data_IF_309184067919
#
_entry.id   IF_309184067919
#
_cell.length_a   1.000
_cell.length_b   1.000
_cell.length_c   1.000
_cell.angle_alpha   90.00
_cell.angle_beta   90.00
_cell.angle_gamma   90.00
#
_symmetry.space_group_name_H-M   'P 1'
#
loop_
_entity.id
_entity.type
_entity.pdbx_description
1 polymer ?
#
# COMPACT_ATOMS: atom_id res chain seq x y z
N UNK A 1 3.19 -4.47 32.74
CA UNK A 1 2.43 -5.18 32.77
C UNK A 1 1.24 -4.31 33.49
N UNK A 2 1.39 -3.88 34.48
CA UNK A 2 0.50 -3.20 35.55
C UNK A 2 -0.85 -2.29 34.55
N UNK A 3 -0.18 -1.28 33.60
CA UNK A 3 -1.48 -0.25 32.67
C UNK A 3 -1.88 -1.54 31.61
N UNK A 4 -1.76 -2.69 31.45
CA UNK A 4 -2.46 -3.53 30.58
C UNK A 4 -3.61 -4.01 31.15
N UNK A 5 -3.39 -4.30 32.22
CA UNK A 5 -4.25 -5.46 33.55
C UNK A 5 -5.64 -3.75 33.76
N UNK A 6 -4.94 -2.45 34.14
CA UNK A 6 -5.93 -1.44 34.14
C UNK A 6 -7.12 -1.34 33.12
N UNK A 7 -5.92 -1.37 31.87
CA UNK A 7 -7.24 -0.91 30.86
C UNK A 7 -8.49 -2.28 30.41
N UNK A 8 -7.64 -3.63 30.77
CA UNK A 8 -8.87 -4.80 30.46
C UNK A 8 -9.77 -4.66 31.81
N UNK A 9 -9.43 -4.68 32.92
CA UNK A 9 -10.88 -4.14 33.89
C UNK A 9 -11.47 -3.31 33.33
N UNK A 10 -10.96 -2.29 32.79
CA UNK A 10 -12.25 -1.31 32.29
C UNK A 10 -13.37 -1.27 30.99
N UNK A 11 -11.88 -2.29 30.35
CA UNK A 11 -13.20 -2.80 29.23
C UNK A 11 -12.62 -4.06 28.70
N UNK A 12 -13.09 -4.87 28.55
CA UNK A 12 -12.59 -6.83 28.42
C UNK A 12 -12.25 -6.94 27.06
N UNK A 13 -11.08 -6.99 26.83
CA UNK A 13 -10.63 -7.49 25.36
C UNK A 13 -10.12 -5.63 24.42
N UNK A 14 -10.20 -5.11 25.62
CA UNK A 14 -9.38 -3.28 25.20
C UNK A 14 -8.08 -3.42 24.58
N UNK A 15 -7.14 -4.55 25.48
CA UNK A 15 -6.06 -4.37 24.63
C UNK A 15 -6.01 -5.48 23.56
N UNK A 16 -6.50 -6.16 23.17
CA UNK A 16 -6.60 -7.26 22.11
C UNK A 16 -7.13 -6.27 20.57
N UNK A 17 -7.98 -5.52 21.07
CA UNK A 17 -8.63 -4.67 19.92
C UNK A 17 -7.28 -2.99 19.45
N UNK A 18 -6.68 -2.54 20.65
CA UNK A 18 -5.67 -1.51 20.82
C UNK A 18 -4.59 -2.15 19.75
N UNK A 19 -4.49 -3.39 19.79
CA UNK A 19 -3.28 -4.31 19.38
C UNK A 19 -3.48 -4.21 17.89
N UNK A 20 -4.98 -4.70 17.29
CA UNK A 20 -5.32 -4.69 16.10
C UNK A 20 -5.62 -3.96 15.33
N UNK A 21 -5.92 -2.79 16.12
CA UNK A 21 -6.09 -1.47 15.33
C UNK A 21 -4.95 -0.95 15.07
N UNK A 22 -3.64 -0.98 15.95
CA UNK A 22 -2.39 -0.63 15.47
C UNK A 22 -1.34 -1.68 14.88
N UNK A 23 -1.91 -2.72 14.33
CA UNK A 23 -1.39 -3.58 13.06
C UNK A 23 -1.86 -2.98 11.97
N UNK A 24 -3.38 -2.99 11.94
CA UNK A 24 -4.06 -2.01 10.89
C UNK A 24 -2.65 -0.81 10.21
N UNK A 25 -2.91 -0.02 11.24
CA UNK A 25 -2.10 1.07 11.02
C UNK A 25 -1.24 1.17 10.34
N UNK A 26 -0.37 0.26 10.76
CA UNK A 26 1.13 -0.31 10.27
C UNK A 26 0.84 -0.87 8.96
N UNK A 27 0.16 -1.65 8.81
CA UNK A 27 -0.27 -2.05 7.59
C UNK A 27 -0.54 -0.63 6.34
N UNK A 28 -1.44 -0.23 6.96
CA UNK A 28 -1.75 1.18 5.79
C UNK A 28 -0.90 1.96 5.48
N UNK A 29 -0.10 2.52 6.71
CA UNK A 29 1.35 3.28 6.59
C UNK A 29 2.00 2.55 5.35
N UNK A 30 2.65 1.09 5.73
CA UNK A 30 3.66 0.84 4.63
C UNK A 30 3.31 0.77 3.07
N UNK A 31 2.05 0.26 2.90
CA UNK A 31 1.45 0.57 1.52
C UNK A 31 1.36 1.84 1.33
N UNK A 32 0.77 2.62 2.03
CA UNK A 32 0.42 4.29 1.42
C UNK A 32 2.34 4.45 0.64
N UNK A 33 3.28 4.10 1.98
CA UNK A 33 4.67 4.32 1.47
C UNK A 33 5.12 3.58 0.67
N UNK A 34 4.65 2.64 0.18
CA UNK A 34 4.91 1.73 -1.24
C UNK A 34 4.61 2.79 -2.59
N UNK A 35 3.30 2.62 -2.11
CA UNK A 35 2.71 3.42 -3.54
C UNK A 35 3.34 5.36 -3.20
N UNK A 36 3.36 5.76 -2.75
CA UNK A 36 3.77 7.39 -2.25
C UNK A 36 5.35 7.20 -3.03
N UNK A 37 6.15 6.07 -2.84
CA UNK A 37 7.50 5.93 -3.27
C UNK A 37 7.23 6.23 -4.97
N UNK A 38 6.55 4.41 -5.06
CA UNK A 38 6.17 4.39 -7.10
C UNK A 38 5.76 5.80 -7.59
N UNK A 39 4.75 6.28 -6.89
CA UNK A 39 4.40 7.99 -7.46
C UNK A 39 5.43 8.78 -7.35
N UNK A 40 6.39 8.90 -6.60
CA UNK A 40 7.46 10.05 -6.68
C UNK A 40 8.63 9.63 -7.73
N UNK A 41 8.61 8.05 -7.52
CA UNK A 41 9.68 7.54 -8.90
C UNK A 41 9.20 7.99 -10.41
N UNK A 42 7.51 7.85 -10.45
CA UNK A 42 7.03 7.87 -11.67
C UNK A 42 6.66 9.28 -12.24
N UNK A 43 6.58 10.28 -11.42
CA UNK A 43 6.33 11.41 -11.54
C UNK A 43 5.26 11.97 -11.36
N UNK A 44 4.36 11.18 -10.87
CA UNK A 44 2.78 11.34 -10.85
C UNK A 44 2.54 12.76 -10.41
N UNK A 45 0.95 13.35 -10.61
CA UNK A 45 1.09 15.19 -10.60
C UNK A 45 0.62 15.07 -8.99
N UNK A 46 0.71 16.17 -8.45
CA UNK A 46 0.74 16.75 -6.96
C UNK A 46 -0.73 16.06 -6.59
N UNK A 47 -1.56 16.28 -7.26
CA UNK A 47 -2.98 16.08 -7.19
C UNK A 47 -2.93 14.84 -6.78
N UNK A 48 -2.97 13.38 -7.32
CA UNK A 48 -2.68 12.20 -6.88
C UNK A 48 -1.41 11.67 -5.91
N UNK A 49 -0.40 12.68 -5.88
CA UNK A 49 0.61 12.41 -4.76
C UNK A 49 0.04 12.48 -3.09
N UNK A 50 -0.84 13.82 -2.99
CA UNK A 50 -1.98 14.50 -2.03
C UNK A 50 -2.89 13.38 -2.01
N UNK A 51 -3.49 12.94 -2.48
CA UNK A 51 -4.46 11.67 -2.18
C UNK A 51 -3.47 10.49 -1.61
N UNK A 52 -2.26 9.92 -2.17
CA UNK A 52 -1.30 8.67 -1.56
C UNK A 52 -0.97 8.85 -0.29
N UNK A 53 -0.35 10.43 -0.17
CA UNK A 53 0.29 11.00 0.57
C UNK A 53 -0.85 10.21 2.46
N UNK A 54 -2.27 10.77 1.69
CA UNK A 54 -3.17 10.58 3.07
C UNK A 54 -3.71 8.87 3.44
N UNK A 55 -3.00 8.66 4.85
CA UNK A 55 -3.21 7.44 5.22
C UNK A 55 -4.54 6.57 5.47
N UNK A 56 -5.54 7.94 5.48
CA UNK A 56 -6.81 6.96 5.57
C UNK A 56 -7.38 7.22 4.11
N UNK A 57 -6.43 7.20 3.00
CA UNK A 57 -7.19 7.32 1.82
C UNK A 57 -6.50 5.64 1.21
N UNK A 58 -6.11 4.61 2.22
CA UNK A 58 -5.16 3.84 1.96
C UNK A 58 -6.49 2.47 2.86
N UNK A 59 -6.83 1.37 2.40
CA UNK A 59 -7.41 0.11 3.14
C UNK A 59 -6.24 -0.38 3.41
N UNK A 60 -6.56 -0.85 5.01
CA UNK A 60 -6.17 -2.52 5.85
C UNK A 60 -6.40 -3.48 4.73
N UNK A 61 -5.24 -3.87 4.33
CA UNK A 61 -5.30 -5.15 3.73
C UNK A 61 -4.58 -6.40 4.65
N UNK A 62 -5.88 -7.24 4.74
CA UNK A 62 -6.12 -8.13 5.44
C UNK A 62 -4.89 -9.58 4.68
N UNK A 63 -4.55 -10.61 5.88
CA UNK A 63 -4.17 -11.92 4.81
C UNK A 63 -5.04 -12.32 4.17
N UNK A 64 -5.02 -13.46 3.31
CA UNK A 64 -6.02 -14.37 3.28
C UNK A 64 -5.75 -15.33 4.09
N UNK A 65 -6.42 -15.73 5.34
CA UNK A 65 -6.45 -17.11 5.96
C UNK A 65 -6.24 -18.11 4.95
N UNK A 66 -6.42 -18.12 4.21
CA UNK A 66 -6.10 -19.73 2.99
C UNK A 66 -5.87 -19.56 2.54
N UNK A 67 -5.14 -18.85 1.92
CA UNK A 67 -3.76 -18.80 0.95
C UNK A 67 -2.95 -17.12 1.90
N UNK A 68 -2.01 -17.98 2.63
CA UNK A 68 -0.71 -16.92 3.18
C UNK A 68 0.10 -16.19 2.27
N UNK A 69 0.12 -16.20 1.56
CA UNK A 69 0.56 -15.23 0.48
C UNK A 69 -0.14 -14.19 -0.46
N UNK A 70 -1.73 -14.36 -0.12
CA UNK A 70 -2.35 -13.07 -0.66
C UNK A 70 -3.00 -12.39 0.31
N UNK A 71 -3.34 -11.01 -0.33
CA UNK A 71 -4.06 -10.05 0.67
C UNK A 71 -5.11 -9.64 0.09
N UNK A 72 -6.55 -9.37 0.77
CA UNK A 72 -7.93 -8.94 1.08
C UNK A 72 -7.72 -7.31 0.83
N UNK A 73 -8.10 -6.95 -0.41
CA UNK A 73 -8.35 -5.62 -0.25
C UNK A 73 -9.97 -5.15 0.23
N UNK A 74 -9.77 -4.44 1.18
CA UNK A 74 -10.93 -4.10 1.70
C UNK A 74 -11.16 -3.00 1.29
N UNK A 75 -12.80 -2.86 0.62
CA UNK A 75 -13.32 -1.79 0.53
C UNK A 75 -13.57 -0.61 1.38
N UNK A 76 -13.02 0.93 1.29
CA UNK A 76 -13.70 1.69 1.87
C UNK A 76 -14.76 2.15 1.58
N UNK A 77 -15.99 1.96 2.49
CA UNK A 77 -17.17 2.99 2.02
C UNK A 77 -17.25 4.21 1.91
N UNK A 78 -16.51 5.05 2.11
CA UNK A 78 -16.37 6.18 1.86
C UNK A 78 -15.50 7.05 0.41
N UNK A 79 -15.42 5.81 0.24
CA UNK A 79 -14.11 6.16 -1.14
C UNK A 79 -15.32 5.98 -2.43
N UNK A 80 -14.96 6.99 -3.15
CA UNK A 80 -16.16 6.81 -4.57
C UNK A 80 -15.63 5.37 -5.43
N UNK A 81 -16.26 4.95 -6.57
CA UNK A 81 -15.97 4.44 -7.77
C UNK A 81 -14.69 4.65 -8.00
N UNK A 82 -14.87 6.14 -8.43
CA UNK A 82 -13.49 6.70 -9.34
C UNK A 82 -12.29 6.65 -8.54
N UNK A 83 -11.98 7.18 -7.14
CA UNK A 83 -10.92 6.36 -6.43
C UNK A 83 -10.72 4.71 -6.35
N UNK A 84 -11.63 4.11 -6.39
CA UNK A 84 -11.91 2.89 -6.13
C UNK A 84 -11.10 2.62 -7.58
N UNK A 85 -11.07 3.03 -8.44
CA UNK A 85 -10.38 2.26 -9.62
C UNK A 85 -9.29 2.63 -9.99
N UNK A 86 -8.81 4.10 -9.52
CA UNK A 86 -7.69 4.77 -9.24
C UNK A 86 -6.69 4.08 -8.30
N UNK A 87 -7.27 3.49 -7.15
CA UNK A 87 -5.60 2.62 -6.80
C UNK A 87 -6.11 1.32 -6.71
N UNK A 88 -7.04 0.79 -7.89
CA UNK A 88 -6.56 -0.59 -8.75
C UNK A 88 -5.45 -0.48 -9.59
N UNK A 89 -5.88 0.22 -10.26
CA UNK A 89 -4.66 0.98 -11.52
C UNK A 89 -3.24 1.39 -11.36
N UNK A 90 -3.45 2.02 -9.93
CA UNK A 90 -1.95 1.95 -9.28
C UNK A 90 -1.39 0.76 -8.93
N UNK A 91 -1.86 0.13 -8.22
CA UNK A 91 -1.28 -1.51 -7.87
C UNK A 91 -0.59 -2.17 -8.59
N UNK A 92 -1.81 -2.03 -9.95
CA UNK A 92 -1.01 -2.40 -10.83
C UNK A 92 -0.04 -2.05 -11.77
N UNK A 93 -0.03 -0.91 -11.85
CA UNK A 93 1.09 -0.21 -12.26
C UNK A 93 2.48 -0.62 -11.28
N UNK A 94 2.24 -0.66 -9.82
CA UNK A 94 3.25 -0.90 -9.05
C UNK A 94 3.39 -3.03 -9.57
N UNK A 95 2.75 -3.64 -9.80
CA UNK A 95 2.74 -5.05 -10.62
C UNK A 95 3.94 -5.06 -11.48
N UNK A 96 2.88 -4.49 -12.48
CA UNK A 96 3.70 -4.66 -13.90
C UNK A 96 5.05 -3.77 -13.72
N UNK A 97 5.50 -2.76 -13.03
CA UNK A 97 7.02 -2.55 -13.05
C UNK A 97 7.81 -3.24 -12.31
N UNK A 98 7.21 -4.17 -11.06
CA UNK A 98 8.01 -5.25 -10.44
C UNK A 98 8.43 -6.00 -11.52
N UNK A 99 7.28 -7.11 -12.30
CA UNK A 99 7.37 -7.98 -13.44
C UNK A 99 8.54 -7.44 -13.99
N UNK A 100 8.45 -6.21 -14.55
CA UNK A 100 9.42 -5.56 -15.63
C UNK A 100 11.15 -5.87 -15.39
N UNK A 101 10.85 -5.55 -13.76
CA UNK A 101 11.91 -5.22 -13.27
C UNK A 101 12.74 -6.57 -12.58
N UNK A 102 12.11 -7.84 -12.98
CA UNK A 102 12.68 -9.13 -12.45
C UNK A 102 13.07 -9.30 -10.89
N UNK A 103 12.42 -7.83 -9.78
CA UNK A 103 12.64 -7.99 -8.87
C UNK A 103 11.63 -9.44 -8.40
N UNK A 104 12.39 -10.12 -7.51
CA UNK A 104 11.58 -11.32 -6.97
C UNK A 104 10.25 -10.32 -6.02
N UNK A 105 9.07 -11.06 -6.40
CA UNK A 105 7.71 -10.76 -6.09
C UNK A 105 7.62 -10.98 -4.93
N UNK A 106 8.40 -10.60 -4.06
CA UNK A 106 8.32 -10.28 -2.33
C UNK A 106 7.38 -9.69 -1.61
N UNK A 107 6.82 -8.78 -3.02
CA UNK A 107 5.78 -8.07 -2.14
C UNK A 107 3.96 -8.80 -2.28
N UNK A 108 3.64 -8.49 -1.27
CA UNK A 108 2.47 -9.38 -1.19
C UNK A 108 1.35 -9.09 -2.32
N UNK A 109 0.75 -10.18 -3.02
CA UNK A 109 -0.07 -10.67 -4.11
C UNK A 109 -1.06 -9.63 -3.45
N UNK A 110 -1.85 -8.70 -3.91
CA UNK A 110 -3.00 -8.31 -3.80
C UNK A 110 -4.53 -8.92 -4.61
N UNK A 111 -5.57 -8.87 -3.98
CA UNK A 111 -6.19 -10.02 -4.71
C UNK A 111 -7.81 -9.20 -4.23
N UNK A 112 -8.57 -9.09 -5.09
CA UNK A 112 -10.08 -8.50 -4.76
C UNK A 112 -10.51 -9.61 -5.03
N UNK A 113 -11.48 -9.38 -3.02
CA UNK A 113 -12.48 -10.48 -2.81
C UNK A 113 -13.30 -10.33 -3.80
N UNK A 114 -13.88 -11.71 -4.17
CA UNK A 114 -15.36 -12.22 -5.08
C UNK A 114 -16.85 -11.22 -4.40
N UNK A 115 -16.46 -11.22 -2.88
CA UNK A 115 -17.86 -10.44 -2.23
C UNK A 115 -16.56 -9.28 -1.20
N UNK A 116 -17.16 -8.14 -1.67
CA UNK A 116 -16.29 -7.24 -1.36
C UNK A 116 -16.87 -7.15 0.29
N UNK A 117 -15.49 -6.83 0.77
CA UNK A 117 -14.95 -6.98 2.32
C UNK A 117 -15.40 -5.40 2.90
N UNK A 118 -15.98 -5.12 3.69
CA UNK A 118 -15.89 -3.77 4.02
C UNK A 118 -14.96 -3.75 5.14
N UNK A 119 -14.06 -2.46 5.10
CA UNK A 119 -12.70 -2.01 5.74
C UNK A 119 -13.54 -1.74 7.10
N UNK A 120 -12.51 -2.15 8.07
CA UNK A 120 -13.20 -1.74 9.20
C UNK A 120 -12.54 -0.08 9.64
N UNK A 121 -12.10 0.63 8.74
CA UNK A 121 -12.02 1.76 8.46
C UNK A 121 -13.23 2.42 8.55
N UNK A 122 -13.41 3.13 9.40
CA UNK A 122 -15.13 4.13 9.53
C UNK A 122 -14.58 5.77 9.14
N UNK A 123 -13.53 6.05 9.49
CA UNK A 123 -13.08 7.21 9.43
C UNK A 123 -12.86 7.88 7.96
N UNK A 124 -13.73 9.21 7.20
CA UNK A 124 -12.94 9.06 6.36
C UNK A 124 -11.71 10.09 6.52
N UNK A 125 -10.43 10.12 5.50
CA UNK A 125 -9.64 11.71 5.76
C UNK A 125 -10.40 12.88 5.59
N UNK A 126 -9.50 13.53 5.74
CA UNK A 126 -10.22 14.72 5.75
C UNK A 126 -9.40 15.72 4.52
N UNK A 127 -9.72 16.83 3.90
CA UNK A 127 -9.22 17.93 3.15
C UNK A 127 -8.61 16.81 1.56
N UNK A 128 -9.17 15.68 1.27
CA UNK A 128 -9.16 15.02 -0.05
C UNK A 128 -9.95 15.50 -0.95
N UNK A 129 -9.78 15.56 -2.14
CA UNK A 129 -10.07 16.26 -3.52
C UNK A 129 -12.02 15.83 -3.49
N UNK A 130 -13.13 16.48 -4.12
CA UNK A 130 -14.45 16.32 -3.64
C UNK A 130 -15.06 14.90 -4.66
N UNK A 131 -14.16 14.46 -5.96
CA UNK A 131 -14.69 12.93 -6.32
C UNK A 131 -13.60 11.86 -5.66
N UNK A 132 -12.91 12.33 -4.62
CA UNK A 132 -12.16 10.80 -3.25
C UNK A 132 -13.64 10.40 -3.16
N UNK A 133 -14.39 11.34 -2.26
CA UNK A 133 -15.56 10.84 -1.47
C UNK A 133 -16.86 10.37 -2.35
N UNK A 134 -17.54 9.13 -1.42
CA UNK A 134 -18.70 8.31 -2.38
C UNK A 134 -19.57 9.96 -1.87
N UNK A 135 -20.83 10.03 -2.89
CA UNK A 135 -21.85 11.17 -2.42
C UNK A 135 -22.42 11.35 -1.57
N UNK A 136 -22.83 9.78 -1.02
CA UNK A 136 -23.42 9.88 0.35
C UNK A 136 -22.61 9.97 1.68
N UNK A 137 -21.05 10.08 1.26
CA UNK A 137 -20.79 9.98 2.40
C UNK A 137 -20.18 12.00 2.31
N UNK A 138 -20.25 12.27 1.12
CA UNK A 138 -19.78 14.02 0.96
C UNK A 138 -20.79 15.34 1.32
N UNK A 139 -21.90 14.13 1.53
CA UNK A 139 -23.39 14.99 1.97
C UNK A 139 -22.73 15.35 3.42
N UNK A 140 -22.48 14.55 4.10
CA UNK A 140 -22.01 14.83 5.91
C UNK A 140 -20.83 15.25 6.36
N UNK A 141 -20.12 15.56 5.63
CA UNK A 141 -18.62 15.87 5.39
C UNK A 141 -19.20 17.77 5.37
N UNK A 142 -18.24 18.61 6.23
CA UNK A 142 -18.20 19.88 5.50
C UNK A 142 -16.82 19.60 5.32
N UNK A 143 -17.42 20.36 3.24
CA UNK A 143 -16.08 20.24 2.87
C UNK A 143 -15.50 21.67 2.76
N UNK A 144 -13.93 21.38 2.81
CA UNK A 144 -12.90 22.39 2.57
C UNK A 144 -12.73 21.63 1.17
N UNK A 145 -12.40 22.35 0.12
CA UNK A 145 -11.69 22.20 -0.80
C UNK A 145 -12.71 21.72 -2.09
N UNK A 146 -13.57 22.45 -3.08
CA UNK A 146 -13.55 22.71 -4.79
C UNK A 146 -12.86 21.82 -5.58
N UNK A 147 -11.79 21.00 -5.16
CA UNK A 147 -10.92 20.41 -5.88
C UNK A 147 -11.33 19.07 -6.45
N UNK A 148 -10.63 19.26 -7.79
CA UNK A 148 -10.98 17.60 -8.39
C UNK A 148 -9.52 16.43 -8.53
N UNK A 149 -9.58 15.62 -8.76
CA UNK A 149 -8.14 14.76 -8.87
C UNK A 149 -8.29 13.64 -9.60
N UNK A 150 -9.40 12.92 -9.67
CA UNK A 150 -9.45 11.81 -11.14
C UNK A 150 -9.91 12.97 -12.29
N UNK A 151 -9.72 11.81 -13.43
CA UNK A 151 -10.27 11.93 -14.59
C UNK A 151 -12.10 11.36 -14.45
N UNK A 152 -12.42 11.83 -15.88
CA UNK A 152 -13.91 11.43 -15.58
C UNK A 152 -14.18 9.93 -15.78
N UNK A 153 -13.44 9.64 -16.76
CA UNK A 153 -13.37 8.23 -16.59
C UNK A 153 -11.54 7.58 -15.99
N UNK A 154 -11.77 7.01 -14.94
CA UNK A 154 -10.68 6.63 -13.72
C UNK A 154 -9.72 6.05 -14.82
N UNK A 155 -10.09 4.97 -15.72
CA UNK A 155 -9.76 4.16 -16.62
C UNK A 155 -8.76 4.27 -17.31
N UNK A 156 -8.41 5.63 -17.90
CA UNK A 156 -7.55 6.34 -18.70
C UNK A 156 -6.44 6.17 -17.64
N UNK A 157 -6.52 6.79 -16.27
CA UNK A 157 -5.32 7.36 -15.64
C UNK A 157 -4.05 5.88 -15.38
N UNK A 158 -3.36 6.47 -15.37
CA UNK A 158 -1.74 5.48 -15.04
C UNK A 158 -1.83 4.75 -16.20
N UNK A 159 -1.85 5.43 -17.39
CA UNK A 159 -1.40 4.37 -18.38
C UNK A 159 0.02 4.88 -19.13
N UNK A 160 0.64 3.88 -19.86
CA UNK A 160 1.85 4.06 -20.39
C UNK A 160 2.00 4.94 -20.95
N UNK A 161 0.91 5.54 -21.63
CA UNK A 161 0.75 7.13 -22.15
C UNK A 161 0.16 7.86 -21.58
N UNK A 162 0.43 8.83 -20.78
CA UNK A 162 -0.73 9.44 -20.05
C UNK A 162 -1.54 10.76 -20.84
N UNK A 163 -2.86 10.65 -19.97
CA UNK A 163 -3.76 11.84 -20.37
C UNK A 163 -3.90 13.05 -20.28
N UNK A 164 -3.64 13.47 -21.59
CA UNK A 164 -3.53 14.95 -21.66
C UNK A 164 -4.04 15.86 -20.25
N UNK A 165 -4.85 15.34 -19.91
CA UNK A 165 -5.22 16.26 -18.99
C UNK A 165 -4.88 15.68 -17.39
N UNK A 166 -4.03 14.72 -17.12
CA UNK A 166 -3.19 14.39 -15.96
C UNK A 166 -2.12 15.62 -16.27
N UNK A 167 -1.50 15.77 -16.99
CA UNK A 167 -0.16 17.15 -17.47
C UNK A 167 -0.78 18.57 -16.98
N UNK A 168 -2.15 18.73 -16.70
CA UNK A 168 -2.59 19.71 -16.47
C UNK A 168 -2.02 20.26 -15.76
N UNK A 169 -2.13 21.76 -14.86
CA UNK A 169 -2.08 22.73 -13.87
C UNK A 169 -3.22 22.32 -12.93
N UNK A 170 -3.63 22.54 -11.96
CA UNK A 170 -4.86 21.74 -11.16
C UNK A 170 -5.75 23.09 -11.57
N UNK A 171 -5.82 24.29 -11.64
CA UNK A 171 -6.44 25.16 -11.73
C UNK A 171 -7.35 24.69 -13.32
N UNK A 172 -6.66 24.54 -14.49
CA UNK A 172 -6.88 24.21 -15.84
C UNK A 172 -7.76 22.89 -15.34
N UNK A 173 -7.65 22.11 -15.02
CA UNK A 173 -7.68 20.45 -15.11
C UNK A 173 -9.08 20.75 -14.07
N UNK A 174 -9.02 21.16 -12.88
CA UNK A 174 -10.65 21.68 -12.11
C UNK A 174 -11.96 21.98 -12.96
N UNK A 175 -11.16 23.22 -13.76
CA UNK A 175 -12.00 24.10 -15.24
C UNK A 175 -12.30 22.84 -15.97
N UNK A 176 -11.59 22.30 -16.62
CA UNK A 176 -12.09 20.90 -17.51
C UNK A 176 -12.89 20.24 -17.02
N UNK A 177 -12.88 19.45 -15.77
CA UNK A 177 -13.23 18.50 -15.11
C UNK A 177 -14.62 18.62 -14.60
N UNK A 178 -14.97 20.35 -14.31
CA UNK A 178 -16.09 21.20 -14.17
C UNK A 178 -17.47 20.43 -15.10
N UNK A 179 -16.73 21.21 -16.46
CA UNK A 179 -17.55 21.05 -17.68
C UNK A 179 -17.81 19.88 -17.77
N UNK A 180 -17.53 18.70 -17.43
CA UNK A 180 -17.67 17.17 -17.97
C UNK A 180 -18.64 16.65 -16.99
N UNK A 181 -18.28 16.96 -15.68
CA UNK A 181 -19.47 16.77 -14.43
C UNK A 181 -20.48 16.80 -14.88
N UNK A 182 -21.12 18.17 -15.36
CA UNK A 182 -22.50 18.65 -15.59
C UNK A 182 -23.42 18.06 -16.54
N UNK A 183 -22.44 16.58 -17.32
CA UNK A 183 -23.67 16.10 -17.88
C UNK A 183 -23.50 14.55 -17.58
N UNK A 184 -23.06 13.85 -16.78
CA UNK A 184 -22.92 12.34 -16.21
C UNK A 184 -23.69 11.80 -14.41
N UNK A 185 -24.19 12.96 -14.64
CA UNK A 185 -24.47 12.95 -12.92
C UNK A 185 -26.19 12.27 -12.46
N UNK A 186 -26.67 11.47 -13.55
CA UNK A 186 -27.75 10.78 -13.30
C UNK A 186 -28.03 9.22 -13.55
N UNK A 187 -26.94 8.37 -14.07
CA UNK A 187 -27.23 6.99 -14.16
C UNK A 187 -26.08 5.83 -13.67
N UNK A 188 -25.86 5.58 -12.63
CA UNK A 188 -25.94 4.01 -11.88
C UNK A 188 -25.57 3.93 -10.85
N UNK A 189 -26.89 3.82 -9.83
CA UNK A 189 -26.70 3.48 -8.48
C UNK A 189 -26.96 1.75 -9.05
N UNK A 190 -25.78 1.33 -9.45
CA UNK A 190 -25.84 -0.14 -9.08
C UNK A 190 -25.29 -0.88 -8.33
N UNK A 191 -25.47 -1.53 -7.24
CA UNK A 191 -24.97 -2.71 -6.56
C UNK A 191 -23.63 -3.03 -7.42
N UNK A 192 -22.58 -3.17 -6.76
CA UNK A 192 -20.34 -4.19 -7.12
C UNK A 192 -21.36 -5.36 -7.41
N UNK A 193 -21.29 -4.96 -9.14
CA UNK A 193 -21.39 -6.38 -9.97
C UNK A 193 -19.73 -6.75 -10.15
N UNK A 194 -19.67 -7.87 -9.67
CA UNK A 194 -18.06 -8.36 -9.54
C UNK A 194 -17.88 -8.48 -11.06
N UNK A 195 -16.34 -8.13 -11.03
CA UNK A 195 -15.88 -8.76 -12.23
C UNK A 195 -15.72 -9.95 -12.02
N UNK A 196 -16.30 -10.36 -13.39
CA UNK A 196 -15.63 -11.79 -14.33
C UNK A 196 -14.20 -12.05 -14.22
N UNK A 197 -13.04 -11.81 -13.11
CA UNK A 197 -12.07 -11.97 -13.12
C UNK A 197 -11.30 -12.65 -12.03
N UNK A 198 -12.24 -14.01 -11.77
CA UNK A 198 -11.67 -14.74 -10.84
C UNK A 198 -10.41 -15.68 -11.47
N UNK A 199 -9.03 -15.66 -10.83
CA UNK A 199 -8.20 -16.21 -11.09
C UNK A 199 -8.44 -17.53 -10.67
N UNK A 200 -8.45 -18.61 -11.87
CA UNK A 200 -7.78 -19.83 -11.68
C UNK A 200 -6.99 -20.34 -10.95
N UNK A 201 -6.34 -21.19 -10.03
CA UNK A 201 -5.81 -21.75 -9.28
C UNK A 201 -4.81 -23.07 -9.69
N UNK A 202 -3.70 -21.98 -10.61
CA UNK A 202 -2.64 -22.30 -10.86
C UNK A 202 -1.65 -23.15 -9.58
N UNK A 203 -1.96 -24.41 -9.34
CA UNK A 203 -0.90 -25.31 -8.22
C UNK A 203 0.46 -24.78 -8.59
N UNK A 204 1.21 -24.04 -7.45
CA UNK A 204 2.51 -24.00 -7.29
C UNK A 204 3.55 -25.24 -7.32
N UNK A 205 3.79 -25.99 -8.17
CA UNK A 205 4.63 -27.27 -7.85
C UNK A 205 5.69 -26.73 -7.27
N UNK A 206 6.40 -27.57 -5.90
CA UNK A 206 7.44 -26.97 -5.24
C UNK A 206 8.82 -27.68 -6.08
N UNK A 207 9.48 -27.09 -6.52
CA UNK A 207 10.23 -27.53 -7.25
C UNK A 207 11.25 -28.22 -5.79
N UNK A 208 11.58 -29.84 -6.21
CA UNK A 208 12.51 -30.63 -5.28
C UNK A 208 13.82 -30.29 -4.78
N UNK A 209 14.12 -29.99 -3.58
CA UNK A 209 15.43 -29.56 -3.09
C UNK A 209 16.06 -30.94 -2.91
N UNK A 210 17.46 -30.77 -3.52
CA UNK A 210 18.71 -31.72 -3.92
C UNK A 210 19.81 -31.55 -2.15
N UNK A 211 19.10 -32.61 -1.48
CA UNK A 211 20.15 -32.52 -0.74
C UNK A 211 21.75 -32.76 -0.52
N UNK A 212 22.45 -31.86 -0.78
CA UNK A 212 23.68 -32.56 -0.75
C UNK A 212 24.61 -32.48 0.20
N UNK A 213 24.71 -33.55 1.14
CA UNK A 213 25.60 -34.19 1.95
C UNK A 213 27.03 -34.23 1.81
N UNK A 214 28.19 -33.67 2.66
CA UNK A 214 29.21 -34.02 2.44
C UNK A 214 29.69 -33.41 4.24
N UNK A 215 29.96 -34.22 5.24
CA UNK A 215 30.76 -34.69 6.13
C UNK A 215 32.22 -34.83 5.33
N UNK A 216 32.96 -34.67 6.20
CA UNK A 216 34.71 -34.87 6.04
C UNK A 216 35.35 -33.77 7.10
N UNK A 217 35.96 -34.66 8.34
CA UNK A 217 36.52 -34.40 9.24
C UNK A 217 37.91 -34.34 9.13
N UNK A 218 38.69 -33.74 10.36
CA UNK A 218 40.11 -33.91 10.66
C UNK A 218 41.50 -32.83 10.55
N UNK A 219 41.44 -32.41 12.01
CA UNK A 219 42.63 -32.77 12.66
C UNK A 219 43.52 -31.33 12.82
N UNK A 220 43.60 -30.94 14.52
CA UNK A 220 43.84 -29.57 14.55
C UNK A 220 45.51 -29.42 14.65
N UNK A 221 46.14 -28.47 15.02
CA UNK A 221 46.91 -28.01 15.91
C UNK A 221 47.44 -26.83 16.81
N UNK A 222 47.14 -27.51 18.44
CA UNK A 222 47.30 -26.33 19.34
C UNK A 222 49.43 -26.31 18.81
N UNK A 223 49.45 -25.09 19.09
CA UNK A 223 50.80 -25.06 19.77
C UNK A 223 51.18 -23.46 19.97
N UNK A 224 51.41 -23.02 21.28
CA UNK A 224 52.24 -21.79 21.74
C UNK A 224 53.71 -21.91 21.44
N UNK A 225 54.16 -20.82 21.64
CA UNK A 225 55.41 -20.59 21.70
C UNK A 225 55.60 -18.58 21.76
N UNK A 226 55.62 -18.27 23.16
CA UNK A 226 56.09 -16.96 24.02
C UNK A 226 57.68 -16.45 23.24
N UNK A 227 57.29 -15.81 23.09
CA UNK A 227 58.49 -13.95 24.00
C UNK A 227 59.88 -13.61 23.01
N UNK A 228 59.97 -12.73 23.02
CA UNK A 228 60.96 -11.73 23.11
C UNK A 228 61.75 -10.27 22.78
N UNK A 229 61.34 -9.62 23.74
CA UNK A 229 62.46 -8.66 23.45
C UNK A 229 62.58 -7.05 22.03
N UNK A 230 62.20 -5.96 22.41
CA UNK A 230 63.12 -4.75 23.29
C UNK A 230 63.72 -4.12 22.81
N UNK A 231 63.68 -2.99 22.08
CA UNK A 231 65.00 -2.00 22.69
C UNK A 231 64.18 -0.42 21.67
N UNK A 232 63.88 0.30 22.50
CA UNK A 232 64.79 1.84 23.09
C UNK A 232 65.19 2.03 21.73
N UNK A 233 65.57 3.98 21.68
CA UNK A 233 64.49 4.62 22.58
C UNK A 233 65.53 5.78 21.29
N UNK A 234 64.55 7.47 20.59
CA UNK A 234 65.74 8.38 20.88
C UNK A 234 64.55 9.80 20.85
N UNK A 235 64.90 9.99 21.82
CA UNK A 235 64.84 11.55 22.03
C UNK A 235 65.60 12.57 21.06
N UNK A 236 65.13 13.48 20.53
CA UNK A 236 65.94 15.00 20.25
C UNK A 236 64.90 15.83 19.64
N UNK A 237 65.05 16.92 20.64
CA UNK A 237 64.02 18.16 20.20
C UNK A 237 64.31 18.78 19.07
N UNK A 238 63.74 19.76 18.66
CA UNK A 238 63.34 20.84 17.58
C UNK A 238 63.67 20.33 16.10
#
# INVERSE_FOLDING_TARGET
>A
MKQRWMREKKAIGSHKASALKNLSNKNQSRLRDTRLDFAIIQKFSKRYRRIIEEIGAHSDDEVDNTNNKRYIISTLNYRSRKANIFFRKLDEAIEQSQKRASLSSWQRLQVLPKVPVVSKNVAPPIGLPINFYNPQWFKKLTPDIQSVAFLPNPEESLMPKHHPDEQLLDKKFNKNIEKCVCEEDEESEGLYEPGEYAYEDDEFSPAEKEEGDNEDDSSGNERSADNAQKMEGVEEEL
#
